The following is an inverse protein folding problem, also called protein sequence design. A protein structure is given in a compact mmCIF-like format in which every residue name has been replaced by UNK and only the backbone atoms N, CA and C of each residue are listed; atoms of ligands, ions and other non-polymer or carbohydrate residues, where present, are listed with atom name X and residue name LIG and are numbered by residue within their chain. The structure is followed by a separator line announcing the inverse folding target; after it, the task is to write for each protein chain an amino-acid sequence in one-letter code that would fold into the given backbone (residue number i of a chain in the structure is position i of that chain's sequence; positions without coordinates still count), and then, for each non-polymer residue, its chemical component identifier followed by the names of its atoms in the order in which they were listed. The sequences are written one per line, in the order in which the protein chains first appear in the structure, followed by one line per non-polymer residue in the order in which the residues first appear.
data_IF_285021245855
#
_entry.id   IF_285021245855
#
_cell.length_a   1.000
_cell.length_b   1.000
_cell.length_c   1.000
_cell.angle_alpha   90.00
_cell.angle_beta   90.00
_cell.angle_gamma   90.00
#
_symmetry.space_group_name_H-M   'P 1'
#
loop_
_entity.id
_entity.type
_entity.pdbx_description
1 polymer ?
#
# COMPACT_ATOMS: atom_id res chain seq x y z
N UNK A 1 1.15 -26.36 5.96
CA UNK A 1 1.64 -25.20 6.30
C UNK A 1 0.66 -25.18 7.20
N UNK A 2 1.40 -24.23 8.47
CA UNK A 2 0.49 -23.90 9.75
C UNK A 2 -0.59 -22.93 9.31
N UNK A 3 -1.66 -23.46 9.79
CA UNK A 3 -2.68 -22.32 9.61
C UNK A 3 -3.03 -21.28 10.23
N UNK A 4 -3.94 -20.03 9.57
CA UNK A 4 -3.65 -18.75 10.52
C UNK A 4 -3.70 -19.08 12.13
N UNK A 5 -4.65 -19.95 12.14
CA UNK A 5 -5.29 -20.08 13.97
C UNK A 5 -3.95 -20.29 14.99
N UNK A 6 -3.13 -21.45 14.07
CA UNK A 6 -2.20 -22.06 14.26
C UNK A 6 -0.90 -20.82 14.71
N UNK A 7 -0.42 -20.73 13.74
CA UNK A 7 0.39 -18.62 14.22
C UNK A 7 -0.20 -17.97 14.81
N UNK A 8 -1.31 -17.30 15.05
CA UNK A 8 -1.81 -16.49 16.36
C UNK A 8 -1.86 -17.73 17.76
N UNK A 9 -2.22 -18.69 17.99
CA UNK A 9 -1.99 -19.23 18.94
C UNK A 9 -0.38 -19.03 19.28
N UNK A 10 0.71 -19.73 18.34
CA UNK A 10 1.72 -19.46 18.64
C UNK A 10 2.39 -18.08 19.33
N UNK A 11 1.87 -17.30 18.61
CA UNK A 11 2.12 -15.64 18.90
C UNK A 11 1.66 -15.14 20.06
N UNK A 12 0.16 -15.66 20.34
CA UNK A 12 -0.41 -14.85 21.43
C UNK A 12 0.46 -15.30 22.54
N UNK A 13 0.61 -16.96 22.81
CA UNK A 13 1.42 -17.78 23.90
C UNK A 13 2.86 -17.02 23.74
N UNK A 14 3.40 -16.50 22.78
CA UNK A 14 4.56 -16.00 23.14
C UNK A 14 4.77 -14.60 23.28
N UNK A 15 4.05 -13.89 23.55
CA UNK A 15 3.03 -12.34 23.53
C UNK A 15 3.01 -12.55 25.31
N UNK A 16 3.63 -11.10 25.87
CA UNK A 16 4.70 -9.69 25.51
C UNK A 16 5.91 -10.17 25.19
N UNK A 17 6.85 -11.21 25.35
CA UNK A 17 8.28 -11.75 25.53
C UNK A 17 9.06 -11.84 24.12
N UNK A 18 8.50 -11.88 23.18
CA UNK A 18 8.87 -11.99 21.72
C UNK A 18 8.46 -11.23 20.86
N UNK A 19 8.62 -10.47 20.87
CA UNK A 19 8.38 -9.22 19.37
C UNK A 19 9.13 -9.68 18.16
N UNK A 20 10.36 -10.66 18.37
CA UNK A 20 11.02 -11.37 16.96
C UNK A 20 10.64 -12.25 16.87
N UNK A 21 9.26 -13.09 17.43
CA UNK A 21 9.07 -14.46 16.82
C UNK A 21 7.92 -13.50 15.48
N UNK A 22 7.38 -12.85 15.78
CA UNK A 22 6.73 -12.09 14.31
C UNK A 22 7.18 -11.72 13.67
N UNK A 23 8.20 -11.10 14.06
CA UNK A 23 9.15 -10.50 12.42
C UNK A 23 10.16 -11.66 12.24
N UNK A 24 10.78 -13.34 12.77
CA UNK A 24 11.03 -14.20 12.32
C UNK A 24 9.97 -14.93 11.08
N UNK A 25 8.67 -15.09 11.99
CA UNK A 25 7.43 -15.34 11.26
C UNK A 25 7.61 -15.02 9.09
N UNK A 26 7.27 -13.39 9.73
CA UNK A 26 7.58 -12.57 8.78
C UNK A 26 8.47 -12.96 7.74
N UNK A 27 9.10 -12.92 7.92
CA UNK A 27 10.67 -13.18 7.09
C UNK A 27 10.55 -14.56 6.30
N UNK A 28 10.29 -15.60 7.31
CA UNK A 28 10.26 -17.34 6.75
C UNK A 28 8.97 -16.99 5.68
N UNK A 29 7.88 -16.36 5.78
CA UNK A 29 6.96 -16.17 4.50
C UNK A 29 7.58 -16.03 3.57
N UNK A 30 8.01 -14.40 3.64
CA UNK A 30 8.84 -13.54 2.70
C UNK A 30 10.16 -14.71 1.75
N UNK A 31 10.90 -15.50 2.61
CA UNK A 31 12.23 -16.25 1.80
C UNK A 31 10.94 -17.07 1.06
N UNK A 32 9.88 -17.82 1.88
CA UNK A 32 9.24 -18.66 1.05
C UNK A 32 8.55 -18.22 -0.52
N UNK A 33 7.92 -17.35 -0.54
CA UNK A 33 7.65 -16.09 -1.55
C UNK A 33 8.99 -16.47 -2.75
N UNK A 34 9.98 -15.77 -1.84
CA UNK A 34 10.91 -15.32 -2.82
C UNK A 34 11.95 -16.79 -3.34
N UNK A 35 11.63 -17.23 -3.09
CA UNK A 35 12.30 -19.22 -3.26
C UNK A 35 10.78 -19.83 -4.48
N UNK A 36 9.44 -19.28 -4.38
CA UNK A 36 8.86 -19.75 -5.10
C UNK A 36 8.49 -19.35 -6.62
N UNK A 37 9.10 -17.41 -6.18
CA UNK A 37 8.65 -16.83 -7.27
C UNK A 37 10.32 -16.43 -7.81
N UNK A 38 11.31 -16.71 -7.44
CA UNK A 38 12.32 -15.96 -7.64
C UNK A 38 13.17 -14.57 -7.63
N UNK A 39 12.21 -14.17 -7.25
CA UNK A 39 11.89 -12.69 -7.18
C UNK A 39 12.25 -11.96 -5.69
N UNK A 40 12.86 -10.62 -5.66
CA UNK A 40 12.76 -9.90 -4.75
C UNK A 40 11.34 -9.77 -3.74
N UNK A 41 11.03 -9.56 -2.75
CA UNK A 41 10.30 -9.64 -1.92
C UNK A 41 10.19 -8.17 -0.42
N UNK A 42 9.47 -7.50 -1.11
CA UNK A 42 9.40 -6.08 -0.38
C UNK A 42 7.97 -6.08 0.82
N UNK A 43 7.49 -6.32 1.75
CA UNK A 43 6.50 -6.07 2.28
C UNK A 43 6.07 -4.47 2.86
N UNK A 44 5.16 -3.98 2.32
CA UNK A 44 4.75 -2.58 2.78
C UNK A 44 3.15 -2.71 4.02
N UNK A 45 3.50 -3.02 5.21
CA UNK A 45 2.08 -3.11 5.96
C UNK A 45 2.05 -2.04 6.66
N UNK A 46 0.91 -1.83 6.86
CA UNK A 46 0.01 -0.80 7.69
C UNK A 46 -1.02 -1.10 9.11
N UNK A 47 -0.56 -1.17 10.04
CA UNK A 47 -1.63 -1.63 11.03
C UNK A 47 -2.80 -1.07 11.48
N UNK A 48 -3.49 -0.03 10.34
CA UNK A 48 -4.32 0.93 10.69
C UNK A 48 -5.83 0.69 11.22
N UNK A 49 -5.97 -0.80 10.28
CA UNK A 49 -6.99 -1.73 10.97
C UNK A 49 -7.54 -1.55 12.59
N UNK A 50 -6.33 -2.26 13.19
CA UNK A 50 -6.42 -2.08 14.60
C UNK A 50 -6.51 -1.10 15.33
N UNK A 51 -5.29 -0.07 14.70
CA UNK A 51 -5.33 1.25 15.47
C UNK A 51 -4.65 2.44 14.30
N UNK A 52 -5.85 2.78 14.58
CA UNK A 52 -6.76 3.90 13.28
C UNK A 52 -5.81 5.31 13.84
N UNK A 53 -5.37 5.16 14.96
CA UNK A 53 -4.59 6.13 15.62
C UNK A 53 -3.32 6.37 15.77
N UNK A 54 -2.68 5.62 15.47
CA UNK A 54 -1.10 5.18 15.33
C UNK A 54 -0.27 5.91 14.40
N UNK A 55 0.98 6.92 14.86
CA UNK A 55 1.62 7.67 13.95
C UNK A 55 1.97 6.21 13.26
N UNK A 56 1.97 7.15 11.86
CA UNK A 56 3.24 6.61 10.62
C UNK A 56 2.12 5.90 10.20
N UNK A 57 0.42 5.25 10.34
CA UNK A 57 -0.11 4.72 9.11
C UNK A 57 -0.42 4.66 7.94
N UNK A 58 -0.12 6.04 7.67
CA UNK A 58 -0.33 6.53 6.34
C UNK A 58 1.10 6.97 5.21
N UNK A 59 1.05 6.72 4.10
CA UNK A 59 1.86 6.56 3.45
C UNK A 59 2.52 7.67 2.98
N UNK A 60 3.90 8.52 3.99
CA UNK A 60 4.27 9.34 3.70
C UNK A 60 6.04 9.67 3.28
N UNK A 61 6.66 11.06 3.34
CA UNK A 61 8.02 10.61 3.24
C UNK A 61 9.15 10.18 3.18
N UNK A 62 8.64 9.90 4.91
CA UNK A 62 9.49 8.38 5.51
C UNK A 62 9.68 7.75 4.71
N UNK A 63 8.61 6.83 4.85
CA UNK A 63 8.47 5.78 3.62
C UNK A 63 9.86 5.55 2.33
N UNK A 64 9.73 6.60 2.12
CA UNK A 64 10.84 6.60 0.87
C UNK A 64 12.14 6.20 1.44
N UNK A 65 12.71 6.73 2.50
CA UNK A 65 13.61 6.12 3.21
C UNK A 65 13.77 4.42 3.34
N UNK A 66 12.76 4.11 4.13
CA UNK A 66 12.59 2.69 4.46
C UNK A 66 12.62 2.00 3.29
N UNK A 67 12.11 2.38 1.82
CA UNK A 67 12.15 1.73 0.20
C UNK A 67 13.69 1.94 -0.12
N UNK A 68 14.45 2.90 -0.10
CA UNK A 68 15.70 2.97 -0.65
C UNK A 68 16.95 2.21 0.16
N UNK A 69 16.62 1.99 1.77
CA UNK A 69 17.29 1.06 2.64
C UNK A 69 17.33 -0.20 2.32
N UNK A 70 15.94 -0.73 1.99
CA UNK A 70 15.68 -1.77 1.71
C UNK A 70 15.85 -3.00 -0.39
N UNK A 71 15.82 -2.09 -0.34
CA UNK A 71 16.35 -2.20 -2.08
C UNK A 71 17.79 -1.94 -2.70
N UNK A 72 18.71 -1.23 -1.69
CA UNK A 72 20.43 -1.25 -1.31
C UNK A 72 20.87 -2.21 -1.90
N UNK A 73 20.70 -2.96 -1.52
CA UNK A 73 20.96 -4.64 -1.17
C UNK A 73 20.49 -5.98 -2.21
N UNK A 74 19.65 -5.43 -2.87
CA UNK A 74 19.11 -6.35 -3.46
C UNK A 74 19.25 -6.47 -4.67
N UNK A 75 19.55 -7.60 -5.70
CA UNK A 75 19.77 -8.10 -7.34
C UNK A 75 18.48 -7.91 -7.91
N UNK A 76 18.27 -6.63 -8.53
CA UNK A 76 17.72 -5.69 -8.92
C UNK A 76 16.99 -6.36 -9.99
N UNK A 77 18.21 -6.98 -11.07
CA UNK A 77 18.03 -8.32 -12.11
C UNK A 77 16.32 -9.28 -12.07
N UNK A 78 16.23 -9.78 -10.25
CA UNK A 78 14.91 -10.38 -10.44
C UNK A 78 13.65 -9.48 -10.72
N UNK A 79 13.75 -8.40 -10.64
CA UNK A 79 12.42 -7.53 -10.36
C UNK A 79 11.88 -7.72 -8.74
N UNK A 80 10.94 -7.32 -8.44
CA UNK A 80 9.90 -7.45 -7.29
C UNK A 80 9.08 -7.42 -6.90
N UNK A 81 8.40 -8.12 -5.90
CA UNK A 81 7.43 -8.87 -5.49
C UNK A 81 6.69 -7.76 -4.18
N UNK A 82 5.99 -6.89 -4.51
CA UNK A 82 5.65 -6.21 -3.45
C UNK A 82 4.58 -6.31 -2.65
N UNK A 83 4.31 -6.75 -1.73
CA UNK A 83 3.01 -7.04 -0.85
C UNK A 83 2.94 -5.54 -0.45
N UNK A 84 1.17 -5.59 -0.47
CA UNK A 84 0.49 -4.03 -0.24
C UNK A 84 -0.58 -4.05 0.91
N UNK A 85 -0.23 -3.33 1.49
CA UNK A 85 -1.48 -3.52 2.94
C UNK A 85 -1.58 -1.95 3.73
N UNK A 86 -2.34 -1.31 2.97
CA UNK A 86 -2.49 0.09 3.68
C UNK A 86 -3.60 0.98 3.42
N UNK A 87 -3.95 1.91 4.04
CA UNK A 87 -4.75 2.86 3.49
C UNK A 87 -5.11 3.84 2.74
N UNK A 88 -3.92 3.92 2.25
CA UNK A 88 -3.10 4.84 1.20
C UNK A 88 -2.53 6.21 1.78
N UNK A 89 -2.58 7.25 1.90
CA UNK A 89 -2.24 8.00 2.28
C UNK A 89 -0.99 9.89 1.19
N UNK A 90 -0.02 10.38 1.42
CA UNK A 90 0.05 11.06 0.64
C UNK A 90 0.39 10.89 -1.08
N UNK A 91 -0.36 11.55 -1.65
CA UNK A 91 -0.02 11.57 -3.09
C UNK A 91 1.38 11.49 -4.25
N UNK A 92 2.07 12.84 -3.32
CA UNK A 92 2.96 13.18 -3.78
C UNK A 92 4.58 12.19 -3.51
N UNK A 93 4.46 11.60 -2.25
CA UNK A 93 5.44 10.55 -1.15
C UNK A 93 5.11 9.60 -1.93
N UNK A 94 3.48 8.88 -2.57
CA UNK A 94 3.14 8.05 -3.17
C UNK A 94 4.11 8.01 -4.73
N UNK A 95 4.02 9.25 -5.69
CA UNK A 95 4.49 9.22 -6.74
C UNK A 95 5.79 9.39 -6.97
N UNK A 96 6.49 9.77 -5.65
CA UNK A 96 8.08 9.76 -5.57
C UNK A 96 8.62 8.09 -4.96
N UNK A 97 7.99 7.14 -4.42
CA UNK A 97 7.78 5.56 -4.17
C UNK A 97 7.66 5.13 -5.53
N UNK A 98 6.80 4.95 -6.33
CA UNK A 98 6.70 4.94 -7.21
C UNK A 98 7.52 4.61 -8.67
N UNK A 99 8.14 6.34 -8.37
CA UNK A 99 9.11 6.66 -9.76
C UNK A 99 10.26 6.37 -9.32
N UNK A 100 10.73 5.77 -8.11
CA UNK A 100 11.87 5.07 -7.51
C UNK A 100 11.73 3.62 -7.62
N UNK A 101 10.93 3.06 -7.44
CA UNK A 101 10.56 1.05 -7.69
C UNK A 101 10.79 1.19 -9.21
N UNK A 102 9.54 2.18 -9.76
CA UNK A 102 9.72 1.65 -11.70
C UNK A 102 11.36 1.38 -11.67
N UNK A 103 12.30 3.10 -11.49
CA UNK A 103 13.14 3.04 -12.19
C UNK A 103 14.30 2.46 -11.56
N UNK A 104 13.72 1.57 -10.11
CA UNK A 104 14.94 0.54 -9.38
C UNK A 104 15.34 -0.58 -10.11
N UNK A 105 14.10 -1.18 -10.59
CA UNK A 105 13.45 -2.33 -11.05
C UNK A 105 13.51 -2.51 -12.60
N UNK A 106 13.57 -1.49 -13.33
CA UNK A 106 13.13 -1.08 -14.72
C UNK A 106 11.86 -2.08 -15.32
N UNK A 107 10.70 -1.53 -14.23
CA UNK A 107 9.21 -1.77 -14.51
C UNK A 107 8.82 -3.07 -13.93
N UNK A 108 9.61 -3.41 -13.84
CA UNK A 108 9.82 -5.17 -13.40
C UNK A 108 9.28 -5.44 -11.66
N UNK A 109 8.12 -5.03 -11.52
CA UNK A 109 7.55 -4.29 -9.76
C UNK A 109 5.92 -5.14 -10.07
N UNK A 110 5.60 -6.31 -9.46
CA UNK A 110 4.59 -6.67 -9.10
C UNK A 110 4.10 -6.58 -7.82
N UNK A 111 2.19 -6.27 -7.54
CA UNK A 111 2.36 -6.00 -6.61
C UNK A 111 1.42 -7.41 -6.07
N UNK A 112 1.46 -7.53 -4.87
CA UNK A 112 0.71 -8.39 -4.03
C UNK A 112 -0.31 -7.78 -3.14
N UNK A 113 -1.51 -8.37 -3.25
CA UNK A 113 -2.80 -7.90 -2.16
C UNK A 113 -2.96 -8.84 -1.47
N UNK A 114 -3.18 -9.19 -0.43
CA UNK A 114 -3.20 -9.92 0.10
C UNK A 114 -5.11 -9.46 0.52
N UNK A 115 -4.83 -8.31 1.25
CA UNK A 115 -6.70 -8.28 1.90
C UNK A 115 -6.41 -6.85 1.06
N UNK A 116 -6.11 -5.45 1.54
CA UNK A 116 -6.66 -3.95 1.17
C UNK A 116 -5.64 -3.66 0.77
N UNK A 117 -5.78 -2.74 -0.10
CA UNK A 117 -4.80 -1.81 -0.63
C UNK A 117 -5.85 -0.76 -1.17
N UNK A 118 -5.74 0.25 -0.45
CA UNK A 118 -7.09 1.61 -0.48
C UNK A 118 -6.00 2.94 -0.84
N UNK A 119 -6.93 3.45 -1.77
CA UNK A 119 -6.68 4.89 -2.31
C UNK A 119 -4.51 5.14 -2.81
N UNK A 120 -4.28 5.57 -2.44
CA UNK A 120 -2.76 5.62 -2.51
C UNK A 120 -1.96 4.71 -2.94
N UNK A 121 -2.26 3.72 -2.41
CA UNK A 121 -2.38 2.06 -2.06
C UNK A 121 -2.58 1.53 -3.12
N UNK A 122 -3.74 1.91 -3.76
CA UNK A 122 -4.32 1.69 -5.26
C UNK A 122 -3.30 1.81 -5.98
N UNK A 123 -2.87 3.83 -6.02
CA UNK A 123 -2.12 3.49 -7.27
C UNK A 123 -0.48 3.20 -7.59
N UNK A 124 0.04 2.57 -6.37
CA UNK A 124 1.10 2.11 -6.32
C UNK A 124 1.05 0.61 -6.73
N UNK A 125 -0.37 0.13 -6.66
CA UNK A 125 -0.70 -1.46 -7.10
C UNK A 125 -1.06 -0.95 -8.90
N UNK A 126 -1.79 -0.14 -9.17
CA UNK A 126 -1.67 0.18 -10.60
C UNK A 126 -0.92 0.39 -11.49
N UNK A 127 0.72 1.10 -10.78
CA UNK A 127 1.51 1.19 -11.75
C UNK A 127 2.62 0.10 -11.88
N UNK A 128 1.97 -1.15 -11.09
CA UNK A 128 2.96 -2.07 -11.17
C UNK A 128 2.73 -2.89 -12.19
N UNK A 129 3.40 -3.75 -13.11
CA UNK A 129 3.09 -4.08 -14.08
C UNK A 129 2.16 -5.20 -14.10
N UNK A 130 2.25 -6.08 -12.89
CA UNK A 130 1.32 -7.20 -13.04
C UNK A 130 0.53 -7.28 -11.20
N UNK A 131 -1.06 -7.00 -10.98
CA UNK A 131 -1.10 -7.30 -9.38
C UNK A 131 -1.87 -8.38 -9.56
N UNK A 132 -1.47 -9.14 -8.20
CA UNK A 132 -1.82 -10.59 -7.74
C UNK A 132 -2.94 -10.05 -6.82
N UNK A 133 -3.84 -10.67 -6.62
CA UNK A 133 -5.19 -10.56 -5.84
C UNK A 133 -5.51 -11.83 -5.31
N UNK A 134 -6.08 -12.15 -3.92
CA UNK A 134 -6.61 -13.13 -3.44
C UNK A 134 -8.36 -12.96 -4.03
N UNK A 135 -9.09 -13.72 -3.85
CA UNK A 135 -10.18 -13.75 -3.94
C UNK A 135 -11.23 -12.82 -2.82
N UNK A 136 -10.05 -12.27 -1.82
CA UNK A 136 -10.97 -11.41 -0.89
C UNK A 136 -10.02 -10.22 -0.35
N UNK A 137 -9.46 -10.14 -1.77
CA UNK A 137 -8.74 -8.61 -2.03
C UNK A 137 -9.05 -7.76 -2.29
N UNK A 138 -8.99 -6.31 -1.85
CA UNK A 138 -9.61 -5.25 -2.27
C UNK A 138 -8.81 -4.15 -2.72
N UNK A 139 -8.36 -3.24 -3.83
CA UNK A 139 -8.21 -2.05 -3.83
C UNK A 139 -9.42 -1.38 -3.99
N UNK A 140 -9.11 -0.06 -2.99
CA UNK A 140 -9.80 1.04 -3.25
C UNK A 140 -9.98 1.79 -4.25
N UNK A 141 -10.99 2.65 -4.12
CA UNK A 141 -10.70 4.39 -4.79
C UNK A 141 -10.14 5.01 -4.60
N UNK A 142 -9.84 5.72 -5.75
CA UNK A 142 -8.67 6.70 -6.41
C UNK A 142 -9.62 7.69 -5.88
N UNK A 143 -9.73 8.27 -4.67
CA UNK A 143 -10.83 9.88 -4.44
C UNK A 143 -10.06 10.99 -4.09
N UNK A 144 -9.09 11.98 -4.82
CA UNK A 144 -8.47 12.95 -4.27
C UNK A 144 -9.40 13.64 -2.58
N UNK A 145 -8.70 13.63 -1.89
CA UNK A 145 -9.13 14.60 -1.06
C UNK A 145 -8.43 16.03 -0.61
N UNK A 146 -9.50 16.93 -0.46
CA UNK A 146 -8.45 17.87 0.25
C UNK A 146 -9.10 18.33 1.79
N UNK A 147 -8.82 18.31 2.32
CA UNK A 147 -9.44 18.30 4.16
C UNK A 147 -10.21 17.58 4.37
N UNK A 148 -10.33 16.05 3.74
CA UNK A 148 -11.21 14.97 4.12
C UNK A 148 -12.51 15.39 3.02
N UNK A 149 -12.19 16.19 2.00
CA UNK A 149 -13.35 16.42 1.76
C UNK A 149 -13.08 15.66 -0.50
N UNK A 150 -13.66 14.89 -0.91
CA UNK A 150 -13.81 14.77 -2.39
C UNK A 150 -14.04 15.70 -3.62
N UNK A 151 -12.45 15.80 -3.74
CA UNK A 151 -12.35 16.70 -4.64
C UNK A 151 -13.21 16.82 -6.10
N UNK A 152 -13.85 15.90 -6.33
CA UNK A 152 -14.67 15.17 -7.67
C UNK A 152 -16.00 16.26 -6.86
N UNK A 153 -16.50 15.79 -5.90
CA UNK A 153 -17.89 16.58 -5.24
C UNK A 153 -17.53 18.35 -4.97
N UNK A 154 -15.93 18.59 -5.00
CA UNK A 154 -15.95 19.85 -4.99
C UNK A 154 -16.25 20.68 -6.03
N UNK A 155 -15.78 19.86 -7.17
CA UNK A 155 -15.94 20.29 -8.88
C UNK A 155 -17.22 20.34 -9.17
N UNK A 156 -17.91 19.51 -8.83
CA UNK A 156 -19.67 19.28 -9.16
C UNK A 156 -20.66 20.04 -8.58
N UNK A 157 -20.05 20.60 -6.97
CA UNK A 157 -20.46 21.78 -6.30
C UNK A 157 -20.28 22.91 -7.30
N UNK A 158 -19.39 23.21 -7.43
CA UNK A 158 -18.62 23.92 -7.94
C UNK A 158 -19.09 24.45 -9.75
N UNK A 159 -19.59 23.52 -10.39
CA UNK A 159 -20.06 23.87 -11.88
C UNK A 159 -21.34 24.12 -11.86
N UNK A 160 -21.92 22.94 -10.54
CA UNK A 160 -23.72 23.41 -10.60
C UNK A 160 -23.98 24.66 -9.63
N UNK A 161 -22.98 25.77 -9.22
CA UNK A 161 -22.87 27.01 -8.51
C UNK A 161 -23.33 28.07 -9.61
N UNK A 162 -21.81 27.51 -10.79
CA UNK A 162 -22.03 28.78 -11.86
C UNK A 162 -22.88 28.19 -13.00
N UNK A 163 -23.63 26.98 -13.27
CA UNK A 163 -24.85 27.04 -14.10
C UNK A 163 -25.96 27.88 -13.57
N UNK A 164 -26.30 27.85 -12.03
CA UNK A 164 -27.36 28.53 -11.45
C UNK A 164 -27.12 29.69 -11.49
N UNK A 165 -26.10 30.43 -11.11
CA UNK A 165 -25.76 31.83 -11.72
C UNK A 165 -26.06 32.09 -13.41
N UNK A 166 -25.63 31.45 -14.45
CA UNK A 166 -25.27 31.82 -15.81
C UNK A 166 -27.45 31.71 -15.79
N UNK A 167 -27.96 30.72 -15.46
CA UNK A 167 -29.40 30.57 -15.58
C UNK A 167 -30.10 31.44 -14.98
N UNK A 168 -30.11 31.90 -13.85
CA UNK A 168 -30.83 33.48 -13.08
C UNK A 168 -31.78 34.24 -14.07
N UNK A 169 -32.43 34.17 -14.24
CA UNK A 169 -33.60 35.62 -14.73
C UNK A 169 -32.93 36.85 -14.07
N UNK A 170 -32.86 37.30 -15.50
CA UNK A 170 -32.17 39.14 -15.19
C UNK A 170 -33.45 39.80 -14.02
N UNK A 171 -33.46 39.86 -12.98
CA UNK A 171 -34.90 40.47 -12.87
C UNK A 171 -34.79 41.93 -13.08
#
# INVERSE_FOLDING_TARGET
MSNWSEILTEVNQSFPTNIDLLNKKRKEYMDKIAEITGRNVITYYSGWLKNPNAPFISINDSDMNAFMTNVYKLDRSKGLDLILHTPGGDLAATESIVNYLQSAFDGNVRAIIPQISMSAGTLIAMSCREILMGRESSLGPIDPQLGGIPCQGMLDEFDKAVNDIANRPSS
#
